data_IF_791559378262
#
_entry.id   IF_791559378262
#
_cell.length_a   1.000
_cell.length_b   1.000
_cell.length_c   1.000
_cell.angle_alpha   90.00
_cell.angle_beta   90.00
_cell.angle_gamma   90.00
#
_symmetry.space_group_name_H-M   'P 1'
#
loop_
_entity.id
_entity.type
_entity.pdbx_description
1 polymer ?
#
# COMPACT_ATOMS: atom_id res chain seq x y z
N UNK A 1 -10.13 -1.14 -0.76
CA UNK A 1 -8.33 -1.32 -1.56
C UNK A 1 -8.05 -0.05 -0.97
N UNK A 2 -7.03 0.41 0.62
CA UNK A 2 -6.65 1.14 0.55
C UNK A 2 -5.17 0.93 -0.02
N UNK A 3 -4.25 0.16 -0.46
CA UNK A 3 -3.11 0.01 -0.74
C UNK A 3 -3.00 0.56 -2.24
N UNK A 4 -3.89 -0.18 -3.12
CA UNK A 4 -4.13 -0.49 -3.97
C UNK A 4 -4.42 0.92 -5.09
N UNK A 5 -5.60 1.65 -3.89
CA UNK A 5 -6.03 2.80 -4.61
C UNK A 5 -5.17 3.47 -4.11
N UNK A 6 -4.49 4.01 -2.96
CA UNK A 6 -3.52 5.04 -2.75
C UNK A 6 -2.01 4.75 -3.68
N UNK A 7 -1.78 3.65 -4.33
CA UNK A 7 -0.34 3.48 -4.83
C UNK A 7 -0.67 4.12 -6.43
N UNK A 8 -2.44 3.59 -7.00
CA UNK A 8 -2.91 4.68 -8.15
C UNK A 8 -3.03 5.82 -8.31
N UNK A 9 -3.50 6.37 -7.52
CA UNK A 9 -3.40 7.17 -7.42
C UNK A 9 -2.13 8.55 -7.76
N UNK A 10 -0.86 8.14 -6.58
CA UNK A 10 0.54 8.21 -7.16
C UNK A 10 0.69 8.46 -8.12
N UNK A 11 1.12 6.94 -9.01
CA UNK A 11 0.88 6.70 -10.23
C UNK A 11 0.06 7.79 -11.18
N UNK A 12 -1.24 7.92 -10.78
CA UNK A 12 -1.93 8.59 -12.04
C UNK A 12 -0.69 10.00 -12.06
N UNK A 13 -1.02 10.96 -11.01
CA UNK A 13 -0.44 12.04 -10.52
C UNK A 13 1.03 12.09 -11.25
N UNK A 14 1.85 11.05 -11.15
CA UNK A 14 3.25 10.91 -11.70
C UNK A 14 3.04 11.27 -13.11
N UNK A 15 1.78 10.41 -13.94
CA UNK A 15 1.84 10.44 -15.54
C UNK A 15 1.25 11.32 -15.96
N UNK A 16 0.56 11.76 -15.38
CA UNK A 16 -0.52 12.94 -15.45
C UNK A 16 0.47 14.25 -15.78
N UNK A 17 1.90 14.37 -15.11
CA UNK A 17 2.25 15.64 -15.02
C UNK A 17 2.08 16.30 -13.89
N UNK A 18 1.54 15.73 -12.89
CA UNK A 18 0.45 16.51 -11.54
C UNK A 18 -0.59 17.71 -11.88
N UNK A 19 -1.05 17.13 -13.30
CA UNK A 19 -2.61 18.12 -13.68
C UNK A 19 -3.70 18.27 -12.98
N UNK A 20 -3.97 17.29 -11.33
CA UNK A 20 -5.32 17.55 -10.88
C UNK A 20 -4.40 18.15 -9.29
N UNK A 21 -3.47 18.15 -9.04
CA UNK A 21 -2.79 18.84 -7.31
C UNK A 21 -1.30 19.46 -8.06
N UNK A 22 -1.11 20.24 -9.01
CA UNK A 22 0.08 20.54 -9.33
C UNK A 22 -0.55 22.61 -9.69
N UNK A 23 -1.58 22.62 -9.09
CA UNK A 23 -2.30 23.90 -9.11
C UNK A 23 -1.95 24.44 -7.30
N UNK A 24 -1.57 23.89 -6.83
CA UNK A 24 -1.46 23.83 -5.19
C UNK A 24 -0.41 24.11 -4.50
N UNK A 25 0.00 25.47 -4.19
CA UNK A 25 1.36 25.70 -3.52
C UNK A 25 2.09 24.45 -3.64
N UNK A 26 3.20 24.41 -3.29
CA UNK A 26 3.93 23.00 -3.08
C UNK A 26 4.22 22.64 -1.73
N UNK A 27 3.83 23.62 -0.69
CA UNK A 27 3.59 23.58 1.29
C UNK A 27 2.37 22.92 1.09
N UNK A 28 1.17 23.23 0.35
CA UNK A 28 -0.24 22.65 0.82
C UNK A 28 -0.06 21.34 0.23
N UNK A 29 0.28 20.96 -1.04
CA UNK A 29 0.64 20.19 -1.58
C UNK A 29 0.90 18.92 -0.60
N UNK A 30 2.48 19.40 0.04
CA UNK A 30 2.94 18.23 0.82
C UNK A 30 2.17 17.90 2.03
N UNK A 31 1.37 19.26 3.03
CA UNK A 31 0.29 19.23 4.19
C UNK A 31 -0.31 18.48 3.73
N UNK A 32 -1.28 18.57 2.71
CA UNK A 32 -2.65 18.01 2.50
C UNK A 32 -2.37 17.11 1.62
N UNK A 33 -2.14 16.31 0.67
CA UNK A 33 -2.02 15.36 -0.13
C UNK A 33 -0.91 14.95 0.26
N UNK A 34 0.54 15.05 0.75
CA UNK A 34 1.79 13.62 0.88
C UNK A 34 1.26 13.38 2.58
N UNK A 35 1.82 14.38 3.33
CA UNK A 35 1.54 14.37 4.69
C UNK A 35 0.20 12.93 5.23
N UNK A 36 -0.91 13.37 4.58
CA UNK A 36 -2.12 12.15 5.12
C UNK A 36 -2.16 10.93 4.00
N UNK A 37 -1.73 11.02 3.02
CA UNK A 37 -1.22 9.80 1.69
C UNK A 37 -0.39 8.60 2.30
N UNK A 38 1.10 8.84 2.32
CA UNK A 38 2.02 8.44 2.88
C UNK A 38 1.83 7.14 3.99
N UNK A 39 1.35 7.53 4.99
CA UNK A 39 0.86 6.55 6.13
C UNK A 39 -0.09 5.45 5.95
N UNK A 40 -0.77 5.76 4.82
CA UNK A 40 -1.66 4.95 4.36
C UNK A 40 -1.19 4.08 3.85
N UNK A 41 0.07 4.06 2.47
CA UNK A 41 0.67 3.53 2.00
C UNK A 41 1.79 2.51 2.67
N UNK A 42 2.49 3.34 3.93
CA UNK A 42 3.19 2.44 4.50
C UNK A 42 2.17 1.30 5.54
N UNK A 43 1.39 1.36 6.10
CA UNK A 43 0.37 0.81 6.86
C UNK A 43 -0.13 -0.32 6.57
N UNK A 44 -0.46 -0.08 5.21
CA UNK A 44 -1.53 -0.82 4.25
C UNK A 44 -0.59 -2.05 4.05
N UNK A 45 1.07 -1.83 3.37
CA UNK A 45 1.46 -2.47 2.71
C UNK A 45 2.19 -3.71 4.17
N UNK A 46 2.73 -2.70 5.45
CA UNK A 46 2.84 -3.75 6.12
C UNK A 46 2.04 -4.84 6.89
N UNK A 47 0.49 -4.45 6.69
CA UNK A 47 -0.30 -5.33 7.45
C UNK A 47 -0.34 -6.37 5.75
N UNK A 48 -0.67 -6.09 4.56
CA UNK A 48 -0.80 -7.11 3.37
C UNK A 48 0.42 -7.94 3.50
N UNK A 49 1.49 -7.36 4.23
CA UNK A 49 3.11 -8.28 4.01
C UNK A 49 2.87 -9.25 5.22
N UNK A 50 2.39 -9.02 6.19
CA UNK A 50 2.28 -9.60 7.42
C UNK A 50 1.34 -10.63 7.37
N UNK A 51 -0.22 -9.79 7.48
CA UNK A 51 -1.04 -11.32 7.06
C UNK A 51 -1.09 -12.01 5.92
N UNK A 52 -0.11 -11.36 4.72
CA UNK A 52 0.37 -12.39 3.61
C UNK A 52 1.04 -13.70 4.07
N UNK A 53 2.02 -13.46 5.06
CA UNK A 53 2.79 -14.21 5.52
C UNK A 53 2.49 -15.29 6.68
N UNK A 54 1.70 -14.83 7.27
CA UNK A 54 0.71 -15.51 8.56
C UNK A 54 -0.16 -16.51 7.48
N UNK A 55 -0.38 -16.34 6.70
CA UNK A 55 -1.19 -17.10 5.56
C UNK A 55 -0.11 -17.99 4.44
N UNK A 56 0.26 -17.87 4.38
CA UNK A 56 1.64 -18.85 4.16
C UNK A 56 2.51 -19.57 4.91
N UNK A 57 2.49 -19.27 5.95
CA UNK A 57 2.94 -20.21 6.94
C UNK A 57 2.43 -21.35 7.49
N UNK A 58 0.84 -20.73 7.83
CA UNK A 58 -0.05 -21.42 8.04
C UNK A 58 -0.49 -22.78 6.97
N UNK A 59 -0.49 -21.97 5.94
CA UNK A 59 -0.47 -23.36 4.88
C UNK A 59 0.23 -24.05 4.67
N UNK A 60 1.99 -23.84 4.92
CA UNK A 60 3.13 -24.60 5.12
C UNK A 60 2.94 -25.58 6.16
N UNK A 61 2.42 -24.96 7.33
CA UNK A 61 1.98 -26.33 8.44
C UNK A 61 1.31 -27.13 8.30
N UNK A 62 0.30 -26.94 7.47
CA UNK A 62 -0.95 -27.76 7.18
C UNK A 62 -0.02 -28.69 6.19
N UNK A 63 0.78 -28.51 5.18
CA UNK A 63 1.34 -29.59 4.67
C UNK A 63 2.52 -30.48 5.14
N UNK A 64 3.07 -30.20 6.40
CA UNK A 64 3.71 -30.53 6.85
C UNK A 64 2.70 -31.58 7.69
N UNK A 65 2.02 -31.65 8.28
CA UNK A 65 1.19 -32.63 8.67
C UNK A 65 0.62 -33.36 8.34
N UNK A 66 0.14 -33.35 6.98
CA UNK A 66 -0.62 -33.89 6.25
C UNK A 66 0.62 -35.15 5.60
N UNK A 67 2.13 -34.67 5.27
CA UNK A 67 2.75 -35.73 5.31
C UNK A 67 3.25 -36.97 6.60
N UNK A 68 3.14 -36.26 7.62
CA UNK A 68 3.40 -36.90 9.07
C UNK A 68 2.29 -38.44 9.33
N UNK A 69 0.78 -38.31 8.54
CA UNK A 69 0.51 -39.45 8.68
C UNK A 69 0.21 -40.20 7.73
#
# INVERSE_FOLDING_TARGET
MTLSKSVLYWANEYYSGFDNIGHNSTRDLITLWVMPNVPWIILSAYMTYVMGSDIVDGLAGTAEHDKDE
#
